data_IF_268601380066
#
_entry.id   IF_268601380066
#
_cell.length_a   1.000
_cell.length_b   1.000
_cell.length_c   1.000
_cell.angle_alpha   90.00
_cell.angle_beta   90.00
_cell.angle_gamma   90.00
#
_symmetry.space_group_name_H-M   'P 1'
#
loop_
_entity.id
_entity.type
_entity.pdbx_description
1 polymer ?
#
# COMPACT_ATOMS: atom_id res chain seq x y z
N UNK A 1 8.54 42.46 23.64
CA UNK A 1 8.14 41.90 22.22
C UNK A 1 7.60 40.75 21.74
N UNK A 2 6.98 39.87 21.97
CA UNK A 2 6.91 38.21 22.15
C UNK A 2 5.43 38.08 21.76
N UNK A 3 5.06 37.93 20.79
CA UNK A 3 3.74 37.49 20.23
C UNK A 3 3.92 36.42 19.33
N UNK A 4 4.24 34.89 19.34
CA UNK A 4 4.45 34.37 18.47
C UNK A 4 3.05 33.71 18.64
N UNK A 5 2.33 34.04 17.82
CA UNK A 5 0.54 33.66 17.69
C UNK A 5 1.21 31.92 17.68
N UNK A 6 0.52 30.93 18.06
CA UNK A 6 0.50 29.57 18.22
C UNK A 6 -0.83 29.63 17.34
N UNK A 7 -1.15 29.51 16.43
CA UNK A 7 -2.14 28.94 15.38
C UNK A 7 -2.65 27.11 16.04
N UNK A 8 -3.75 27.38 16.61
CA UNK A 8 -4.34 26.06 16.96
C UNK A 8 -5.09 25.36 15.06
N UNK A 9 -4.48 24.71 14.72
CA UNK A 9 -5.06 23.78 13.71
C UNK A 9 -5.96 23.27 14.23
N UNK A 10 -7.13 23.44 13.77
CA UNK A 10 -8.64 23.36 14.21
C UNK A 10 -8.61 21.68 12.78
N UNK A 11 -9.08 21.47 13.59
CA UNK A 11 -9.62 19.76 13.36
C UNK A 11 -10.03 19.55 11.74
N UNK A 12 -8.47 18.78 11.15
CA UNK A 12 -8.93 18.31 9.95
C UNK A 12 -9.57 17.09 9.50
N UNK A 13 -10.63 17.62 8.91
CA UNK A 13 -12.04 16.19 8.37
C UNK A 13 -10.92 15.45 7.58
N UNK A 14 -10.02 14.38 8.13
CA UNK A 14 -9.77 12.92 7.02
C UNK A 14 -10.60 12.79 5.85
N UNK A 15 -11.61 12.93 5.24
CA UNK A 15 -12.60 12.78 4.74
C UNK A 15 -12.56 13.25 3.24
N UNK A 16 -11.54 13.72 3.02
CA UNK A 16 -10.65 14.28 1.22
C UNK A 16 -10.10 13.41 1.00
N UNK A 17 -10.14 12.33 1.07
CA UNK A 17 -9.52 10.96 0.43
C UNK A 17 -9.89 11.53 -1.32
N UNK A 18 -9.91 12.54 -1.99
CA UNK A 18 -9.41 12.73 -3.41
C UNK A 18 -8.36 12.03 -3.99
N UNK A 19 -8.66 10.55 -3.71
CA UNK A 19 -8.23 9.44 -4.61
C UNK A 19 -7.68 10.36 -5.95
N UNK A 20 -6.51 10.82 -6.18
CA UNK A 20 -5.89 11.02 -7.32
C UNK A 20 -7.00 11.02 -8.73
N UNK A 21 -8.42 11.28 -9.21
CA UNK A 21 -9.75 11.10 -9.86
C UNK A 21 -8.83 11.74 -11.21
N UNK A 22 -8.17 12.48 -11.18
CA UNK A 22 -7.20 13.13 -12.30
C UNK A 22 -6.12 11.87 -13.43
N UNK A 23 -5.88 10.86 -12.62
CA UNK A 23 -5.45 9.51 -13.54
C UNK A 23 -6.57 9.09 -14.46
N UNK A 24 -7.78 9.63 -14.07
CA UNK A 24 -8.81 8.28 -14.34
C UNK A 24 -9.52 9.07 -15.95
N UNK A 25 -8.98 10.09 -16.70
CA UNK A 25 -9.91 10.55 -17.89
C UNK A 25 -8.75 10.03 -19.18
N UNK A 26 -8.26 8.71 -19.88
CA UNK A 26 -7.41 8.57 -21.07
C UNK A 26 -7.35 7.00 -21.43
N UNK A 27 -7.75 6.45 -20.71
CA UNK A 27 -8.03 4.71 -21.37
C UNK A 27 -9.55 4.46 -21.34
N UNK A 28 -9.57 4.38 -22.48
CA UNK A 28 -10.89 3.28 -22.91
C UNK A 28 -11.38 2.07 -21.76
N UNK A 29 -11.96 2.61 -21.53
CA UNK A 29 -12.61 1.83 -19.52
C UNK A 29 -13.24 0.82 -20.69
N UNK A 30 -13.20 -0.94 -20.47
CA UNK A 30 -13.82 -1.70 -20.42
C UNK A 30 -13.27 -1.90 -19.39
N UNK A 31 -14.70 -2.45 -18.75
CA UNK A 31 -15.31 -3.13 -17.71
C UNK A 31 -14.97 -4.06 -17.73
N UNK A 32 -15.41 -4.92 -18.51
CA UNK A 32 -14.67 -6.74 -17.88
C UNK A 32 -13.95 -7.20 -18.72
N UNK A 33 -12.65 -6.71 -19.14
CA UNK A 33 -11.29 -7.33 -19.58
C UNK A 33 -10.46 -7.41 -18.19
N UNK A 34 -10.51 -6.97 -17.03
CA UNK A 34 -9.93 -7.49 -16.00
C UNK A 34 -10.48 -8.69 -14.92
N UNK A 35 -10.43 -10.07 -15.12
CA UNK A 35 -11.20 -10.95 -14.05
C UNK A 35 -9.93 -10.87 -13.80
N UNK A 36 -10.11 -10.38 -12.03
CA UNK A 36 -8.69 -11.51 -11.05
C UNK A 36 -8.76 -12.34 -11.32
N UNK A 37 -7.28 -13.16 -11.04
CA UNK A 37 -7.42 -14.32 -10.75
C UNK A 37 -8.18 -14.64 -9.26
N UNK A 38 -8.81 -15.42 -9.05
CA UNK A 38 -9.29 -16.12 -7.58
C UNK A 38 -8.80 -17.34 -7.51
N UNK A 39 -8.30 -17.96 -6.29
CA UNK A 39 -7.54 -18.85 -5.93
C UNK A 39 -7.94 -19.33 -4.78
N UNK A 40 -8.18 -20.48 -4.66
CA UNK A 40 -8.11 -21.11 -3.66
C UNK A 40 -7.17 -21.47 -1.94
N UNK A 41 -7.68 -21.30 -0.29
CA UNK A 41 -6.36 -21.19 0.38
C UNK A 41 -5.57 -22.53 0.22
N UNK A 42 -5.87 -23.57 -0.35
CA UNK A 42 -5.14 -24.40 -0.29
C UNK A 42 -3.97 -24.70 -1.36
N UNK A 43 -4.15 -23.71 -2.22
CA UNK A 43 -3.42 -23.59 -2.89
C UNK A 43 -1.93 -22.80 -2.80
N UNK A 44 -2.10 -21.92 -1.66
CA UNK A 44 -1.54 -21.18 -0.74
C UNK A 44 -0.31 -21.49 0.50
N UNK A 45 0.64 -21.81 0.12
CA UNK A 45 1.59 -22.04 1.42
C UNK A 45 2.10 -20.92 1.76
N UNK A 46 2.14 -20.45 3.35
CA UNK A 46 2.98 -19.37 3.43
C UNK A 46 4.15 -19.85 4.63
N UNK A 47 5.29 -19.32 4.08
CA UNK A 47 6.41 -19.52 4.48
C UNK A 47 7.35 -18.97 5.93
N UNK A 48 7.92 -17.43 5.59
CA UNK A 48 8.82 -16.26 5.78
C UNK A 48 8.04 -15.49 6.11
N UNK A 49 8.01 -14.67 7.41
CA UNK A 49 7.12 -13.23 7.80
C UNK A 49 7.85 -12.48 6.71
N UNK A 50 7.50 -11.60 5.79
CA UNK A 50 8.45 -10.33 5.37
C UNK A 50 8.22 -9.37 5.99
N UNK A 51 7.42 -8.41 6.68
CA UNK A 51 7.07 -7.05 6.84
C UNK A 51 5.50 -7.36 8.25
N UNK A 52 5.04 -6.12 8.45
CA UNK A 52 3.96 -6.06 8.63
C UNK A 52 3.94 -4.55 9.46
N UNK A 53 2.69 -4.20 8.51
CA UNK A 53 1.92 -2.98 8.54
C UNK A 53 0.69 -2.60 9.08
N UNK A 54 -0.34 -1.02 8.69
CA UNK A 54 -1.17 -0.69 9.23
C UNK A 54 -2.29 -1.98 8.37
N UNK A 55 -2.54 -2.67 7.06
CA UNK A 55 -3.23 -3.34 6.61
C UNK A 55 -3.17 -5.36 7.31
N UNK A 56 -1.78 -5.24 8.36
CA UNK A 56 -1.74 -6.71 8.41
C UNK A 56 -0.05 -7.23 8.16
N UNK A 57 -0.14 -8.18 8.02
CA UNK A 57 1.24 -9.22 7.91
C UNK A 57 1.70 -9.00 6.63
N UNK A 58 2.79 -9.68 5.99
CA UNK A 58 2.92 -9.60 4.61
C UNK A 58 3.81 -11.21 4.09
N UNK A 59 3.68 -12.12 4.04
CA UNK A 59 4.73 -13.25 3.94
C UNK A 59 5.46 -13.84 2.95
N UNK A 60 6.28 -13.86 2.65
CA UNK A 60 6.83 -14.79 1.49
C UNK A 60 5.72 -15.90 1.63
N UNK A 61 5.68 -16.78 0.62
CA UNK A 61 4.49 -17.94 0.37
C UNK A 61 4.98 -18.79 -1.19
N UNK A 62 4.16 -19.86 -1.39
CA UNK A 62 4.33 -20.64 -2.45
C UNK A 62 3.18 -21.06 -3.22
N UNK A 63 2.40 -20.90 -4.39
CA UNK A 63 1.43 -20.59 -5.35
C UNK A 63 1.57 -22.01 -5.54
N UNK A 64 0.46 -22.63 -5.88
CA UNK A 64 0.33 -23.95 -6.62
C UNK A 64 -0.85 -23.58 -8.03
N UNK A 65 -0.32 -24.10 -9.01
CA UNK A 65 -1.01 -24.22 -10.08
C UNK A 65 -1.82 -22.60 -10.15
N UNK A 66 -1.12 -21.79 -10.13
CA UNK A 66 -1.43 -20.14 -10.98
C UNK A 66 -1.57 -20.01 -11.92
N UNK A 67 -0.30 -20.25 -12.95
CA UNK A 67 0.10 -20.66 -14.16
C UNK A 67 0.05 -22.02 -14.38
N UNK A 68 -1.06 -21.83 -15.83
CA UNK A 68 -1.41 -23.62 -16.29
C UNK A 68 -0.51 -25.12 -16.49
N UNK A 69 0.73 -24.53 -15.57
CA UNK A 69 1.99 -25.17 -15.87
C UNK A 69 2.27 -26.38 -14.41
N UNK A 70 1.56 -26.54 -13.56
CA UNK A 70 1.53 -27.54 -12.44
C UNK A 70 2.97 -26.74 -11.75
N UNK A 71 3.32 -25.44 -11.48
CA UNK A 71 4.79 -25.10 -11.01
C UNK A 71 4.21 -24.27 -9.90
N UNK A 72 5.18 -23.97 -9.09
CA UNK A 72 5.03 -23.79 -7.90
C UNK A 72 5.80 -21.93 -8.02
N UNK A 73 4.90 -21.26 -7.97
CA UNK A 73 5.64 -20.00 -7.78
C UNK A 73 6.00 -19.16 -5.98
N UNK A 74 6.73 -18.86 -6.50
CA UNK A 74 6.96 -17.63 -4.58
C UNK A 74 6.80 -16.22 -5.17
N UNK A 75 5.97 -16.01 -3.70
CA UNK A 75 4.86 -14.96 -3.93
C UNK A 75 5.15 -14.14 -2.50
N UNK A 76 4.64 -13.11 -2.42
CA UNK A 76 4.63 -11.90 -1.33
C UNK A 76 2.87 -12.50 -1.14
N UNK A 77 2.54 -12.36 0.45
CA UNK A 77 0.70 -12.92 0.26
C UNK A 77 0.95 -11.88 1.50
N UNK A 78 0.21 -11.09 1.04
CA UNK A 78 -1.00 -9.82 2.47
C UNK A 78 -1.52 -10.47 2.70
N UNK A 79 -1.76 -10.72 3.95
CA UNK A 79 -3.36 -10.85 5.01
C UNK A 79 -3.57 -9.62 5.72
N UNK A 80 -4.85 -9.77 5.81
CA UNK A 80 -5.53 -8.82 7.03
C UNK A 80 -4.89 -9.03 8.24
N UNK A 81 -5.34 -8.37 8.93
CA UNK A 81 -4.74 -8.55 10.70
C UNK A 81 -6.45 -9.86 11.16
N UNK A 82 -6.10 -10.54 12.05
CA UNK A 82 -7.23 -11.24 13.16
C UNK A 82 -8.28 -10.15 13.55
N UNK A 83 -9.65 -10.72 13.52
CA UNK A 83 -11.00 -10.02 13.92
C UNK A 83 -11.15 -8.65 13.40
N UNK A 84 -10.48 -8.58 12.10
CA UNK A 84 -10.72 -7.00 10.95
C UNK A 84 -11.97 -7.21 11.33
N UNK A 85 -12.72 -6.07 10.67
CA UNK A 85 -13.93 -4.85 10.82
C UNK A 85 -14.23 -5.85 9.52
N UNK A 86 -15.34 -5.79 8.84
CA UNK A 86 -16.19 -5.46 7.45
C UNK A 86 -15.23 -4.11 6.73
N UNK A 87 -15.47 -3.36 7.00
CA UNK A 87 -14.81 -1.90 6.53
C UNK A 87 -13.32 -2.04 6.49
N UNK A 88 -12.68 -2.74 7.42
CA UNK A 88 -11.67 -3.19 6.64
C UNK A 88 -11.02 -4.18 5.49
N UNK A 89 -12.09 -4.79 5.97
CA UNK A 89 -12.04 -5.87 4.39
C UNK A 89 -12.50 -5.48 3.22
N UNK A 90 -13.48 -4.56 3.33
CA UNK A 90 -13.79 -3.58 2.30
C UNK A 90 -12.48 -2.90 1.64
N UNK A 91 -11.80 -1.82 2.50
CA UNK A 91 -10.32 -1.10 2.22
C UNK A 91 -9.37 -2.03 1.79
N UNK A 92 -9.19 -3.40 1.95
CA UNK A 92 -8.42 -4.29 2.03
C UNK A 92 -8.47 -4.52 0.66
N UNK A 93 -9.51 -5.14 0.01
CA UNK A 93 -10.35 -5.49 -1.48
C UNK A 93 -10.30 -4.12 -2.46
N UNK A 94 -10.66 -3.04 -1.85
CA UNK A 94 -10.42 -1.83 -2.61
C UNK A 94 -9.24 -1.66 -3.15
N UNK A 95 -8.02 -2.07 -2.46
CA UNK A 95 -7.00 -2.08 -3.01
C UNK A 95 -6.37 -2.82 -3.86
N UNK A 96 -6.76 -4.79 -3.93
CA UNK A 96 -6.80 -4.93 -4.92
C UNK A 96 -7.48 -5.16 -5.98
N UNK A 97 -8.80 -4.14 -6.27
CA UNK A 97 -9.19 -3.59 -7.33
C UNK A 97 -8.22 -2.86 -8.29
N UNK A 98 -7.86 -1.65 -6.93
CA UNK A 98 -7.28 -0.66 -7.89
C UNK A 98 -6.01 -0.78 -8.64
N UNK A 99 -5.14 -2.21 -7.80
CA UNK A 99 -4.22 -3.24 -8.73
C UNK A 99 -4.65 -3.82 -9.75
N UNK A 100 -5.62 -4.42 -10.11
CA UNK A 100 -5.94 -5.05 -10.94
C UNK A 100 -6.32 -4.55 -11.95
N UNK A 101 -7.06 -3.43 -11.64
CA UNK A 101 -7.55 -2.76 -13.14
C UNK A 101 -6.54 -1.47 -13.72
N UNK A 102 -5.99 -1.42 -13.10
CA UNK A 102 -4.92 0.51 -13.72
C UNK A 102 -3.55 -0.23 -14.53
N UNK A 103 -2.67 -1.06 -13.25
CA UNK A 103 -1.71 -1.10 -12.90
C UNK A 103 -0.64 -2.32 -13.18
N UNK A 104 -1.14 -2.67 -14.76
CA UNK A 104 0.46 -3.51 -15.55
C UNK A 104 1.59 -2.91 -15.68
N UNK A 105 2.28 -2.42 -15.32
CA UNK A 105 3.62 -1.88 -15.81
C UNK A 105 4.70 -2.56 -15.08
N UNK A 106 6.04 -2.49 -15.78
CA UNK A 106 7.11 -3.25 -15.14
C UNK A 106 7.73 -2.79 -13.90
N UNK A 107 7.51 -1.41 -13.65
CA UNK A 107 7.78 -0.54 -12.25
C UNK A 107 7.00 -0.57 -11.84
N UNK A 108 5.83 -0.98 -11.15
CA UNK A 108 4.63 -1.34 -10.80
C UNK A 108 4.59 -2.76 -9.93
N UNK A 109 4.18 -2.57 -8.24
CA UNK A 109 4.31 -4.18 -8.13
C UNK A 109 2.84 -4.57 -8.48
N UNK A 110 2.78 -5.79 -9.31
CA UNK A 110 2.09 -6.52 -9.70
C UNK A 110 1.13 -7.10 -8.54
N UNK A 111 -0.05 -7.55 -8.70
CA UNK A 111 -1.26 -8.15 -8.18
C UNK A 111 -1.54 -9.53 -9.14
N UNK A 112 -0.92 -10.82 -8.15
CA UNK A 112 -1.35 -11.85 -9.17
C UNK A 112 -2.46 -12.63 -8.75
N UNK A 113 -2.87 -12.65 -7.51
CA UNK A 113 -4.11 -13.22 -7.90
C UNK A 113 -4.89 -12.82 -6.21
N UNK A 114 -6.25 -12.73 -6.25
CA UNK A 114 -6.69 -12.57 -4.29
C UNK A 114 -7.15 -14.23 -3.81
N UNK A 115 -7.23 -14.60 -2.62
CA UNK A 115 -8.07 -15.82 -2.19
C UNK A 115 -8.74 -14.97 -1.07
N UNK A 116 -10.20 -15.14 -1.48
CA UNK A 116 -11.46 -14.85 -0.47
C UNK A 116 -11.85 -15.72 0.27
N UNK A 117 -11.18 -16.68 0.37
CA UNK A 117 -11.40 -17.83 1.12
C UNK A 117 -11.85 -17.32 2.77
N UNK A 118 -13.14 -17.80 3.02
CA UNK A 118 -13.51 -17.77 5.03
C UNK A 118 -13.31 -15.94 4.64
N UNK A 119 -13.13 -15.41 6.17
CA UNK A 119 -13.26 -14.60 6.40
C UNK A 119 -12.26 -13.61 6.66
N UNK A 120 -10.84 -14.12 6.15
CA UNK A 120 -9.81 -13.20 6.27
C UNK A 120 -8.80 -13.11 4.59
N UNK A 121 -9.42 -12.64 3.63
CA UNK A 121 -9.29 -12.20 2.23
C UNK A 121 -7.52 -12.05 2.42
N UNK A 122 -6.84 -12.72 1.12
CA UNK A 122 -5.28 -12.60 1.16
C UNK A 122 -5.14 -11.78 -0.38
N UNK A 123 -3.96 -11.33 -0.40
CA UNK A 123 -3.61 -11.08 -1.81
C UNK A 123 -1.96 -11.48 -2.36
N UNK A 124 -2.13 -12.00 -3.03
CA UNK A 124 -0.98 -12.55 -3.89
C UNK A 124 -0.28 -11.18 -4.70
N UNK A 125 0.75 -11.32 -4.50
CA UNK A 125 1.56 -10.18 -5.00
C UNK A 125 3.28 -11.32 -5.37
N UNK A 126 3.64 -10.53 -6.57
CA UNK A 126 5.05 -10.18 -7.29
C UNK A 126 5.92 -10.04 -5.85
N UNK A 127 6.55 -11.43 -5.63
CA UNK A 127 7.64 -11.32 -4.44
C UNK A 127 8.83 -10.62 -4.82
N UNK A 128 9.31 -9.37 -4.12
CA UNK A 128 10.57 -8.76 -4.59
C UNK A 128 11.82 -8.88 -3.27
N UNK A 129 12.42 -8.75 -3.46
CA UNK A 129 13.68 -9.42 -3.05
C UNK A 129 14.49 -8.20 -1.66
N UNK A 130 14.22 -7.10 -1.84
CA UNK A 130 14.51 -6.50 -0.90
C UNK A 130 13.71 -4.70 -1.03
N UNK A 131 13.40 -4.22 0.23
CA UNK A 131 12.66 -3.09 0.60
C UNK A 131 13.27 -1.91 0.12
N UNK A 132 13.19 -0.68 -0.38
CA UNK A 132 13.53 -0.03 -0.81
C UNK A 132 14.30 0.40 0.46
N UNK A 133 13.55 0.55 1.46
CA UNK A 133 14.32 1.16 2.45
C UNK A 133 15.27 0.69 3.31
N UNK A 134 15.13 -0.54 3.12
CA UNK A 134 16.15 -1.40 3.69
C UNK A 134 17.56 -1.56 3.32
N UNK A 135 17.24 -1.55 2.04
CA UNK A 135 17.92 -1.41 0.92
C UNK A 135 19.18 -0.14 1.10
N UNK A 136 18.29 1.09 1.04
CA UNK A 136 19.14 1.83 1.43
C UNK A 136 19.60 2.51 2.28
N UNK A 137 19.50 1.61 3.43
CA UNK A 137 20.32 1.70 5.11
C UNK A 137 21.06 0.62 4.92
N UNK A 138 20.98 -0.68 4.35
CA UNK A 138 22.18 -1.39 4.29
C UNK A 138 23.72 -0.87 3.40
N UNK A 139 23.04 -0.01 2.71
CA UNK A 139 24.00 0.50 1.38
C UNK A 139 24.66 1.49 1.93
N UNK A 140 23.99 2.38 3.11
CA UNK A 140 24.88 3.51 3.67
C UNK A 140 25.37 3.24 5.45
N UNK A 141 25.35 1.89 5.73
CA UNK A 141 25.66 1.86 7.21
C UNK A 141 24.72 2.96 8.19
N UNK A 142 24.03 2.86 7.68
CA UNK A 142 23.22 3.88 9.10
C UNK A 142 22.39 3.14 9.40
N UNK A 143 22.67 3.44 10.99
CA UNK A 143 21.88 3.14 11.78
C UNK A 143 20.65 3.59 12.04
N UNK A 144 19.53 2.73 12.82
CA UNK A 144 18.09 2.66 13.11
C UNK A 144 17.60 3.96 13.64
N UNK A 145 18.75 4.95 14.41
CA UNK A 145 17.93 5.47 15.28
C UNK A 145 17.11 7.15 14.72
N UNK A 146 17.14 7.38 13.29
CA UNK A 146 16.86 8.37 12.39
C UNK A 146 15.32 8.61 11.99
N UNK A 147 14.56 8.06 12.11
CA UNK A 147 13.36 7.55 11.66
C UNK A 147 12.01 8.14 13.38
N UNK A 148 11.92 8.92 13.41
CA UNK A 148 11.34 9.64 14.00
C UNK A 148 9.87 9.78 13.30
N UNK A 149 8.69 9.16 13.58
CA UNK A 149 7.74 9.41 13.03
C UNK A 149 7.02 10.46 14.00
N UNK A 150 6.53 11.80 13.37
CA UNK A 150 5.89 12.63 14.41
C UNK A 150 4.71 12.64 13.82
N UNK A 151 3.88 12.31 15.12
CA UNK A 151 2.45 12.35 15.50
C UNK A 151 1.56 13.63 14.71
N UNK A 152 1.37 13.47 13.89
CA UNK A 152 0.01 14.36 13.98
C UNK A 152 -1.03 13.85 14.81
N UNK A 153 -2.16 14.85 15.57
CA UNK A 153 -2.75 14.39 15.98
C UNK A 153 -4.55 14.47 15.14
N UNK A 154 -4.69 12.76 14.83
CA UNK A 154 -5.68 12.44 14.18
C UNK A 154 -5.23 10.65 14.16
N UNK A 155 -6.33 10.40 13.53
CA UNK A 155 -6.12 8.31 14.41
C UNK A 155 -5.39 7.71 13.39
N UNK A 156 -4.77 8.07 12.11
CA UNK A 156 -3.75 7.38 11.44
C UNK A 156 -1.87 8.59 11.31
N UNK A 157 -0.75 7.22 11.75
CA UNK A 157 0.13 8.43 11.71
C UNK A 157 0.34 8.64 10.28
N UNK A 158 0.45 10.42 10.05
CA UNK A 158 0.81 10.65 8.70
C UNK A 158 2.52 10.69 8.11
N UNK A 159 3.07 10.63 7.24
CA UNK A 159 4.36 10.74 6.76
C UNK A 159 4.70 11.86 6.71
N UNK A 160 4.91 13.05 7.48
CA UNK A 160 4.91 14.54 7.31
C UNK A 160 5.97 14.96 7.04
N UNK A 161 7.45 13.85 6.86
CA UNK A 161 8.86 14.24 6.19
C UNK A 161 8.72 13.74 4.70
N UNK A 162 7.74 13.27 4.31
CA UNK A 162 7.42 13.19 2.67
C UNK A 162 6.24 13.71 2.41
N UNK A 163 5.34 14.71 2.91
CA UNK A 163 4.24 15.31 2.72
C UNK A 163 4.86 16.89 1.90
N UNK A 164 3.87 16.94 1.01
CA UNK A 164 4.01 18.12 0.49
C UNK A 164 3.43 19.57 1.54
N UNK A 165 4.00 20.84 1.29
CA UNK A 165 3.22 22.10 2.20
C UNK A 165 1.63 21.94 2.30
N UNK A 166 1.21 22.26 1.15
CA UNK A 166 -0.15 22.27 0.74
C UNK A 166 -0.56 20.94 1.19
N UNK A 167 -0.26 19.21 1.14
CA UNK A 167 -0.19 18.34 2.02
C UNK A 167 -0.65 18.28 3.55
N UNK A 168 0.10 19.40 4.05
CA UNK A 168 0.36 19.51 5.49
C UNK A 168 -0.33 20.39 5.77
N UNK A 169 -0.42 21.69 5.22
CA UNK A 169 -1.85 22.82 5.60
C UNK A 169 -3.40 22.69 5.38
N UNK A 170 -3.51 21.67 4.20
CA UNK A 170 -5.09 21.96 3.59
C UNK A 170 -5.24 20.24 3.33
N UNK A 171 -4.62 19.66 3.91
CA UNK A 171 -4.88 17.86 3.63
C UNK A 171 -5.14 17.59 2.32
N UNK A 172 -4.80 18.11 1.16
CA UNK A 172 -4.75 18.34 -0.65
C UNK A 172 -3.74 17.32 -0.88
N UNK A 173 -4.03 16.49 -2.01
CA UNK A 173 -3.02 15.41 -2.30
C UNK A 173 -3.50 15.37 -4.00
N UNK A 174 -2.38 15.68 -4.46
CA UNK A 174 -2.34 15.60 -5.78
C UNK A 174 -1.29 15.35 -6.79
N UNK A 175 -1.39 14.84 -7.89
CA UNK A 175 0.16 14.50 -8.91
C UNK A 175 1.54 15.65 -8.15
N UNK A 176 1.36 16.92 -8.13
CA UNK A 176 2.56 17.81 -8.01
C UNK A 176 2.53 17.52 -6.43
N UNK A 177 1.93 17.54 -5.35
CA UNK A 177 2.11 16.32 -4.31
C UNK A 177 3.24 15.04 -4.46
N UNK A 178 2.62 14.31 -4.94
CA UNK A 178 3.27 13.11 -5.33
C UNK A 178 4.84 13.41 -6.00
N UNK A 179 5.20 14.29 -6.65
CA UNK A 179 6.35 14.63 -7.36
C UNK A 179 7.60 15.23 -6.23
N UNK A 180 6.60 16.43 -5.17
CA UNK A 180 7.27 16.26 -4.03
C UNK A 180 7.64 15.26 -3.51
N UNK A 181 7.27 14.15 -2.80
CA UNK A 181 7.32 12.78 -2.14
C UNK A 181 8.45 12.17 -2.75
N UNK A 182 8.23 12.04 -4.32
CA UNK A 182 9.36 11.70 -5.11
C UNK A 182 10.99 12.47 -4.77
N UNK A 183 10.71 13.42 -4.56
CA UNK A 183 12.05 14.71 -4.43
C UNK A 183 12.58 14.01 -3.55
N UNK A 184 11.97 13.67 -2.40
CA UNK A 184 12.24 13.27 -0.84
C UNK A 184 13.54 11.85 -0.97
N UNK A 185 12.46 11.34 -2.21
CA UNK A 185 13.50 9.65 -2.27
C UNK A 185 14.39 9.81 -2.72
N UNK A 186 14.61 10.85 -3.53
CA UNK A 186 15.69 10.96 -4.37
C UNK A 186 17.07 11.24 -3.88
#
# INVERSE_FOLDING_TARGET
MADMELAILHEVPCQNTQLNMLYSPMLHYNPDEYVITKIERKQITLTKLLGSGAFGKVFQGNVKNLERSGTEISVAIKTLQEGASSNEKKKFLKEAKLMSHILRHKHILRLLAICEDGDSPLLVLELMEIDLLKYLKDSRNLQASDLHALRLKGEDPLPIRWMAPESLTFGIFTSQSNVWSFGVLI
#
